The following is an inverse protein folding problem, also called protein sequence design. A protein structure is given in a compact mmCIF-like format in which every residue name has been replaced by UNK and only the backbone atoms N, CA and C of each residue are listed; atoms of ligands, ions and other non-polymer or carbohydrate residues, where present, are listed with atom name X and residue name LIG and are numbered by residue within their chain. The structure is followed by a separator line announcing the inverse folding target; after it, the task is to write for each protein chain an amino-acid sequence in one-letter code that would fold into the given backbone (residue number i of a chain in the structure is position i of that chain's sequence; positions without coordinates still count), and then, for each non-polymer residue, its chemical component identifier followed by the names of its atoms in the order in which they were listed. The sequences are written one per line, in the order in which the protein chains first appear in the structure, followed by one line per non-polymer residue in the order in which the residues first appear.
data_IF_478329895089
#
_entry.id   IF_478329895089
#
_cell.length_a   1.000
_cell.length_b   1.000
_cell.length_c   1.000
_cell.angle_alpha   90.00
_cell.angle_beta   90.00
_cell.angle_gamma   90.00
#
_symmetry.space_group_name_H-M   'P 1'
#
loop_
_entity.id
_entity.type
_entity.pdbx_description
1 polymer ?
#
# COMPACT_ATOMS: atom_id res chain seq x y z
N UNK A 1 7.20 -13.52 5.50
CA UNK A 1 6.78 -13.34 4.20
C UNK A 1 4.87 -13.67 4.97
N UNK A 2 3.99 -13.00 5.26
CA UNK A 2 2.79 -12.86 5.64
C UNK A 2 2.18 -13.05 4.13
N UNK A 3 1.07 -13.98 4.04
CA UNK A 3 0.13 -14.29 3.19
C UNK A 3 -1.11 -13.90 3.48
N UNK A 4 -2.17 -13.42 2.27
CA UNK A 4 -3.41 -13.07 2.62
C UNK A 4 -3.96 -14.15 1.91
N UNK A 5 -5.31 -14.51 2.51
CA UNK A 5 -6.15 -15.42 1.62
C UNK A 5 -7.52 -14.92 1.27
N UNK A 6 -8.23 -14.92 0.05
CA UNK A 6 -9.23 -14.33 -0.23
C UNK A 6 -10.22 -14.57 0.55
N UNK A 7 -11.24 -13.45 0.42
CA UNK A 7 -12.26 -13.25 0.73
C UNK A 7 -13.33 -13.86 0.63
N UNK A 8 -13.39 -14.26 -0.83
CA UNK A 8 -14.27 -15.39 -1.79
C UNK A 8 -13.62 -16.12 -1.96
N UNK A 9 -14.25 -17.48 -2.20
CA UNK A 9 -13.67 -18.69 -2.91
C UNK A 9 -13.51 -18.54 -4.11
N UNK A 10 -12.49 -18.85 -4.86
CA UNK A 10 -12.10 -18.46 -6.40
C UNK A 10 -12.37 -17.54 -6.87
N UNK A 11 -12.42 -15.95 -5.99
CA UNK A 11 -13.09 -14.71 -6.52
C UNK A 11 -14.41 -14.67 -6.90
N UNK A 12 -15.15 -15.75 -6.50
CA UNK A 12 -16.52 -15.64 -7.35
C UNK A 12 -17.53 -14.34 -6.76
N UNK A 13 -17.47 -14.02 -5.27
CA UNK A 13 -17.54 -12.55 -5.09
C UNK A 13 -18.74 -13.57 -4.14
N UNK A 14 -19.08 -13.99 -3.76
CA UNK A 14 -20.38 -14.77 -2.98
C UNK A 14 -19.79 -15.70 -1.83
N UNK A 15 -18.97 -16.70 -2.17
CA UNK A 15 -18.87 -18.15 -1.44
C UNK A 15 -17.64 -17.29 -0.36
N UNK A 16 -18.05 -17.67 0.90
CA UNK A 16 -17.33 -17.51 2.23
C UNK A 16 -17.05 -18.29 3.20
N UNK A 17 -17.58 -19.56 3.35
CA UNK A 17 -17.93 -20.45 3.97
C UNK A 17 -16.26 -20.94 4.52
N UNK A 18 -15.37 -20.90 3.74
CA UNK A 18 -13.88 -21.13 4.31
C UNK A 18 -13.63 -19.98 5.02
N UNK A 19 -14.39 -19.21 5.36
CA UNK A 19 -13.20 -18.05 6.34
C UNK A 19 -13.42 -18.45 7.77
N UNK A 20 -14.61 -19.43 7.87
CA UNK A 20 -14.94 -19.97 8.98
C UNK A 20 -13.93 -21.37 9.64
N UNK A 21 -13.38 -21.36 8.49
CA UNK A 21 -12.49 -22.87 8.75
C UNK A 21 -11.06 -22.12 8.75
N UNK A 22 -10.28 -21.35 8.14
CA UNK A 22 -9.25 -20.56 8.27
C UNK A 22 -8.46 -20.76 9.55
N UNK A 23 -7.36 -21.60 9.36
CA UNK A 23 -6.50 -21.54 10.68
C UNK A 23 -6.00 -20.30 11.16
N UNK A 24 -5.47 -20.66 12.40
CA UNK A 24 -5.17 -19.40 13.63
C UNK A 24 -4.27 -18.78 13.15
N UNK A 25 -2.98 -19.23 12.38
CA UNK A 25 -1.84 -18.43 11.77
C UNK A 25 -2.78 -17.31 10.28
N UNK A 26 -3.90 -17.52 9.85
CA UNK A 26 -4.40 -16.30 8.93
C UNK A 26 -4.40 -15.18 9.77
N UNK A 27 -4.20 -13.90 9.38
CA UNK A 27 -4.32 -12.61 10.04
C UNK A 27 -4.84 -11.79 9.21
N UNK A 28 -4.62 -12.00 7.84
CA UNK A 28 -5.07 -10.97 6.81
C UNK A 28 -6.34 -11.70 5.46
N UNK A 29 -6.85 -11.16 5.25
CA UNK A 29 -8.05 -11.69 3.97
C UNK A 29 -8.01 -10.08 2.96
N UNK A 30 -8.00 -10.80 1.67
CA UNK A 30 -8.01 -9.80 0.40
C UNK A 30 -8.90 -9.99 -0.47
N UNK A 31 -9.59 -9.53 -1.30
CA UNK A 31 -10.03 -9.32 -2.68
C UNK A 31 -9.00 -9.07 -3.51
N UNK A 32 -7.81 -9.25 -3.67
CA UNK A 32 -6.81 -8.09 -4.39
C UNK A 32 -7.18 -8.51 -6.09
N UNK A 33 -7.22 -7.09 -6.43
CA UNK A 33 -7.30 -6.22 -7.68
C UNK A 33 -9.32 -6.61 -7.98
N UNK A 34 -9.65 -6.91 -7.43
CA UNK A 34 -11.27 -6.88 -7.32
C UNK A 34 -11.61 -6.33 -6.30
N UNK A 35 -13.14 -5.78 -6.04
CA UNK A 35 -14.42 -5.48 -4.72
C UNK A 35 -14.72 -7.09 -4.37
N UNK A 36 -15.58 -7.06 -3.38
CA UNK A 36 -16.54 -7.90 -3.02
C UNK A 36 -17.91 -6.99 -3.58
N UNK A 37 -18.47 -6.78 -4.41
CA UNK A 37 -19.29 -6.10 -4.66
C UNK A 37 -20.79 -6.63 -3.96
N UNK A 38 -21.15 -7.55 -3.74
CA UNK A 38 -22.72 -8.32 -2.69
C UNK A 38 -22.22 -7.44 -1.11
N UNK A 39 -23.19 -6.67 -0.77
CA UNK A 39 -22.69 -6.10 0.79
C UNK A 39 -23.33 -6.91 1.53
N UNK A 40 -23.98 -7.55 1.17
CA UNK A 40 -24.31 -9.19 2.74
C UNK A 40 -23.17 -9.79 2.49
N UNK A 41 -22.52 -10.44 1.73
CA UNK A 41 -21.33 -11.07 1.66
C UNK A 41 -20.20 -10.56 2.89
N UNK A 42 -19.77 -8.80 2.10
CA UNK A 42 -18.93 -8.43 2.36
C UNK A 42 -19.10 -7.89 4.44
N UNK A 43 -20.62 -7.48 4.35
CA UNK A 43 -21.15 -7.90 5.82
C UNK A 43 -20.96 -9.00 6.74
N UNK A 44 -21.25 -10.13 6.23
CA UNK A 44 -20.97 -11.36 6.84
C UNK A 44 -18.97 -11.85 6.98
N UNK A 45 -18.47 -11.19 5.58
CA UNK A 45 -17.00 -11.45 5.65
C UNK A 45 -16.74 -10.62 7.37
N UNK A 46 -16.99 -9.01 7.21
CA UNK A 46 -16.55 -8.81 8.44
C UNK A 46 -16.90 -9.15 10.04
N UNK A 47 -17.98 -9.86 9.97
CA UNK A 47 -18.50 -10.58 11.32
C UNK A 47 -17.84 -11.61 11.65
N UNK A 48 -17.41 -12.29 10.72
CA UNK A 48 -16.42 -13.56 11.29
C UNK A 48 -15.10 -13.29 11.19
N UNK A 49 -13.93 -11.74 10.54
CA UNK A 49 -13.19 -11.25 10.65
C UNK A 49 -12.83 -10.38 12.21
N UNK A 50 -13.74 -10.79 12.47
CA UNK A 50 -13.94 -9.79 14.42
C UNK A 50 -14.00 -11.11 14.83
N UNK A 51 -14.76 -11.85 15.00
CA UNK A 51 -14.59 -13.37 15.97
C UNK A 51 -13.07 -13.61 15.52
N UNK A 52 -12.40 -13.86 14.68
CA UNK A 52 -10.82 -14.53 14.48
C UNK A 52 -9.92 -13.67 14.47
N UNK A 53 -9.88 -12.31 15.00
CA UNK A 53 -9.52 -11.40 15.28
C UNK A 53 -8.16 -11.33 13.76
N UNK A 54 -9.05 -11.51 12.31
CA UNK A 54 -8.58 -11.40 10.77
C UNK A 54 -8.52 -9.70 10.52
N UNK A 55 -7.75 -8.70 10.09
CA UNK A 55 -7.57 -7.62 9.15
C UNK A 55 -7.92 -8.31 7.95
N UNK A 56 -9.16 -7.01 7.76
CA UNK A 56 -9.63 -7.30 6.51
C UNK A 56 -8.69 -6.28 5.34
N UNK A 57 -8.02 -6.36 4.36
CA UNK A 57 -7.25 -5.45 3.92
C UNK A 57 -7.89 -5.37 2.36
N UNK A 58 -8.40 -4.36 1.97
CA UNK A 58 -9.31 -4.26 1.12
C UNK A 58 -8.78 -3.27 -0.12
N UNK A 59 -8.94 -4.20 -0.82
CA UNK A 59 -8.61 -3.30 -2.76
C UNK A 59 -9.87 -2.25 -2.64
N UNK A 60 -10.24 -0.98 -2.57
CA UNK A 60 -11.48 -0.85 -2.90
C UNK A 60 -11.67 -0.05 -4.42
N UNK A 61 -12.57 -1.22 -4.96
CA UNK A 61 -13.42 -0.72 -6.13
C UNK A 61 -14.35 -1.44 -6.65
N UNK A 62 -15.48 -0.48 -6.79
CA UNK A 62 -16.81 -1.00 -7.09
C UNK A 62 -16.67 -1.10 -9.03
N UNK A 63 -16.34 -2.44 -8.87
CA UNK A 63 -16.45 -2.91 -10.03
C UNK A 63 -17.88 -2.72 -10.99
N UNK A 64 -18.83 -2.05 -10.51
CA UNK A 64 -20.05 -1.71 -11.54
C UNK A 64 -19.68 -0.83 -11.77
N UNK A 65 -18.83 0.54 -10.94
CA UNK A 65 -18.67 1.94 -11.06
C UNK A 65 -17.46 2.50 -11.90
N UNK A 66 -16.61 1.15 -11.63
CA UNK A 66 -15.28 1.74 -12.35
C UNK A 66 -15.15 1.72 -13.89
N UNK A 67 -16.29 0.83 -14.91
CA UNK A 67 -15.57 1.06 -15.69
C UNK A 67 -16.08 2.93 -16.35
N UNK A 68 -16.84 3.27 -16.04
CA UNK A 68 -17.25 4.92 -16.16
C UNK A 68 -16.97 5.81 -15.09
N UNK A 69 -16.25 5.70 -13.77
CA UNK A 69 -16.11 6.23 -13.07
C UNK A 69 -14.96 5.77 -12.27
N UNK A 70 -13.97 5.74 -11.92
CA UNK A 70 -13.06 5.04 -11.32
C UNK A 70 -12.52 5.72 -9.94
N UNK A 71 -13.02 6.73 -10.11
CA UNK A 71 -12.75 7.66 -8.87
C UNK A 71 -13.64 7.38 -7.82
N UNK A 72 -15.13 7.49 -8.38
CA UNK A 72 -16.31 7.24 -7.75
C UNK A 72 -16.18 6.00 -7.18
N UNK A 73 -15.66 4.74 -7.84
CA UNK A 73 -15.70 3.11 -7.46
C UNK A 73 -14.98 3.13 -6.29
N UNK A 74 -13.56 3.83 -6.23
CA UNK A 74 -12.69 3.85 -4.91
C UNK A 74 -13.44 4.31 -3.90
N UNK A 75 -14.29 5.55 -3.49
CA UNK A 75 -14.59 6.81 -2.90
C UNK A 75 -16.01 5.54 -1.91
N UNK A 76 -16.79 4.98 -3.00
CA UNK A 76 -18.08 4.18 -2.75
C UNK A 76 -17.78 3.32 -1.83
N UNK A 77 -16.81 2.30 -2.20
CA UNK A 77 -16.58 1.20 -1.72
C UNK A 77 -15.13 1.23 -0.37
N UNK A 78 -14.75 2.44 -0.42
CA UNK A 78 -13.79 2.71 0.69
C UNK A 78 -14.99 3.05 1.99
N UNK A 79 -16.09 3.82 1.48
CA UNK A 79 -17.20 4.26 2.30
C UNK A 79 -17.76 3.30 2.93
N UNK A 80 -18.13 2.24 2.18
CA UNK A 80 -18.95 1.31 2.48
C UNK A 80 -17.39 0.15 3.95
N UNK A 81 -16.71 0.03 3.37
CA UNK A 81 -15.76 -0.96 4.05
C UNK A 81 -16.03 -0.01 5.49
N UNK A 82 -15.43 1.00 5.57
CA UNK A 82 -15.49 1.87 6.51
C UNK A 82 -16.32 1.55 7.60
N UNK A 83 -17.80 1.91 6.90
CA UNK A 83 -18.73 1.73 7.85
C UNK A 83 -18.87 0.11 8.23
N UNK A 84 -18.90 -1.03 7.58
CA UNK A 84 -18.61 -1.72 8.19
C UNK A 84 -17.54 -2.19 9.24
N UNK A 85 -16.53 -1.79 9.24
CA UNK A 85 -15.32 -1.64 10.36
C UNK A 85 -15.88 -0.97 11.58
N UNK A 86 -16.66 0.06 11.24
CA UNK A 86 -16.98 0.51 12.53
C UNK A 86 -17.94 0.30 12.96
N UNK A 87 -19.22 -0.32 12.67
CA UNK A 87 -20.08 -1.36 12.70
C UNK A 87 -19.73 -2.70 13.63
N UNK A 88 -18.80 -3.43 12.91
CA UNK A 88 -18.35 -5.02 13.45
C UNK A 88 -16.89 -4.83 14.47
N UNK A 89 -16.21 -3.60 14.68
CA UNK A 89 -15.48 -3.39 15.26
C UNK A 89 -14.25 -4.09 14.97
N UNK A 90 -13.97 -4.18 13.13
CA UNK A 90 -13.60 -5.21 12.22
C UNK A 90 -12.02 -4.19 11.81
N UNK A 91 -10.68 -4.93 12.66
CA UNK A 91 -9.73 -4.52 11.42
C UNK A 91 -9.75 -4.38 10.38
N UNK A 92 -9.77 -3.11 9.42
CA UNK A 92 -10.06 -3.00 8.21
C UNK A 92 -8.21 -1.91 7.41
N UNK A 93 -7.49 -2.43 6.67
CA UNK A 93 -6.57 -1.53 6.31
C UNK A 93 -7.06 -1.96 4.72
N UNK A 94 -7.45 0.00 4.44
CA UNK A 94 -7.54 0.32 2.87
C UNK A 94 -6.03 0.19 2.20
N UNK A 95 -6.21 -0.51 0.88
CA UNK A 95 -4.95 -0.14 0.49
C UNK A 95 -4.70 0.63 -0.82
N UNK A 96 -3.91 0.76 -0.87
CA UNK A 96 -3.40 2.03 -1.96
C UNK A 96 -4.13 3.33 -2.32
N UNK A 97 -4.83 3.33 -0.71
CA UNK A 97 -5.49 4.72 -1.67
C UNK A 97 -5.02 5.66 -2.03
N UNK A 98 -5.46 6.57 -3.03
CA UNK A 98 -5.65 7.41 -4.07
C UNK A 98 -6.20 8.36 -4.30
N UNK A 99 -7.69 8.67 -3.84
CA UNK A 99 -8.12 9.82 -3.91
C UNK A 99 -8.61 10.60 -2.42
N UNK A 100 -9.01 11.84 -2.71
CA UNK A 100 -9.35 12.25 -1.48
C UNK A 100 -10.44 12.22 -0.88
N UNK A 101 -11.47 11.79 -1.64
CA UNK A 101 -12.76 11.44 -1.33
C UNK A 101 -12.64 9.48 -0.47
N UNK A 102 -11.81 9.22 -0.54
CA UNK A 102 -11.49 7.83 0.17
C UNK A 102 -10.98 8.42 1.56
N UNK A 103 -9.41 9.61 1.59
CA UNK A 103 -9.02 9.58 2.49
C UNK A 103 -9.81 10.45 3.24
N UNK A 104 -10.78 11.24 3.00
CA UNK A 104 -12.11 11.98 3.92
C UNK A 104 -13.16 11.18 5.16
N UNK A 105 -13.23 9.53 3.47
CA UNK A 105 -14.09 8.51 4.33
C UNK A 105 -13.24 8.20 5.43
N UNK A 106 -11.89 7.52 5.55
CA UNK A 106 -11.19 6.99 6.39
C UNK A 106 -11.00 7.75 7.62
N UNK A 107 -10.68 9.08 7.66
CA UNK A 107 -10.68 9.99 8.19
C UNK A 107 -12.03 10.67 9.56
N UNK A 108 -12.73 10.16 8.56
CA UNK A 108 -13.68 10.39 9.08
C UNK A 108 -14.53 9.12 10.28
N UNK A 109 -14.19 8.13 9.41
CA UNK A 109 -14.12 6.27 10.45
C UNK A 109 -13.46 6.12 11.80
N UNK A 110 -12.39 6.69 11.85
CA UNK A 110 -10.96 6.80 12.81
C UNK A 110 -11.48 7.72 13.58
N UNK A 111 -11.85 9.02 13.21
CA UNK A 111 -12.62 9.76 14.33
C UNK A 111 -13.93 9.22 15.15
N UNK A 112 -14.59 8.24 14.22
CA UNK A 112 -15.84 7.46 15.57
C UNK A 112 -15.04 6.36 15.91
N UNK A 113 -13.74 5.94 16.03
CA UNK A 113 -13.69 4.99 16.34
C UNK A 113 -13.46 3.90 15.53
N UNK A 114 -13.21 3.96 14.44
CA UNK A 114 -13.20 2.28 13.55
C UNK A 114 -11.91 1.96 13.40
N UNK A 115 -11.58 0.57 13.37
CA UNK A 115 -9.75 0.23 13.69
C UNK A 115 -9.88 0.04 12.40
N UNK A 116 -9.36 1.12 11.83
CA UNK A 116 -9.21 1.58 9.86
C UNK A 116 -7.61 2.22 9.79
N UNK A 117 -6.79 1.47 9.31
CA UNK A 117 -5.58 2.02 8.47
C UNK A 117 -5.60 1.72 7.13
N UNK A 118 -5.16 2.88 7.10
CA UNK A 118 -4.72 3.15 5.10
C UNK A 118 -3.16 2.98 4.97
N UNK A 119 -3.06 2.85 3.91
CA UNK A 119 -1.28 3.03 3.19
C UNK A 119 -1.71 3.74 1.69
N UNK A 120 -0.67 4.17 1.48
CA UNK A 120 -0.70 5.44 -0.01
C UNK A 120 0.35 4.36 -0.37
N UNK A 121 1.13 4.95 -1.94
CA UNK A 121 1.85 4.27 -2.62
C UNK A 121 2.81 5.11 -2.71
N UNK A 122 3.97 5.21 -3.43
CA UNK A 122 5.26 5.86 -3.43
C UNK A 122 4.42 6.93 -5.65
N UNK A 123 4.20 6.16 -6.08
CA UNK A 123 3.78 6.42 -7.42
C UNK A 123 2.43 6.91 -7.51
N UNK A 124 1.35 7.04 -6.58
CA UNK A 124 0.31 8.32 -6.15
C UNK A 124 0.52 9.15 -5.60
N UNK A 125 2.12 9.27 -5.07
CA UNK A 125 2.64 10.44 -4.19
C UNK A 125 3.72 11.57 -5.27
N UNK A 126 4.11 10.37 -6.35
CA UNK A 126 4.99 11.50 -7.50
C UNK A 126 3.99 12.12 -8.36
N UNK A 127 3.88 11.03 -9.25
CA UNK A 127 2.43 10.78 -10.35
C UNK A 127 1.64 11.77 -10.23
N UNK A 128 1.15 12.67 -11.09
CA UNK A 128 -0.30 12.94 -11.15
C UNK A 128 -1.06 12.56 -13.12
N UNK A 129 -1.94 12.99 -13.49
CA UNK A 129 -2.38 12.13 -15.06
C UNK A 129 -1.60 13.41 -15.73
N UNK A 130 -1.31 14.26 -15.30
CA UNK A 130 -0.77 15.24 -16.43
C UNK A 130 0.48 14.90 -16.92
N UNK A 131 1.40 14.21 -15.94
CA UNK A 131 2.58 13.84 -16.35
C UNK A 131 2.95 12.51 -16.12
N UNK A 132 2.13 11.93 -16.09
CA UNK A 132 1.94 9.90 -16.57
C UNK A 132 0.79 9.72 -16.93
N UNK A 133 0.53 8.89 -18.05
CA UNK A 133 0.05 8.43 -18.45
C UNK A 133 0.42 6.69 -18.18
N UNK A 134 -0.23 6.32 -17.40
CA UNK A 134 0.56 4.68 -17.21
C UNK A 134 -0.57 3.70 -16.36
N UNK A 135 -0.92 2.81 -17.23
CA UNK A 135 -1.83 1.84 -16.27
C UNK A 135 -1.03 1.10 -15.23
N UNK A 136 -1.97 1.70 -13.85
CA UNK A 136 -1.97 1.31 -12.47
C UNK A 136 -3.48 0.66 -12.47
N UNK A 137 -3.72 0.33 -11.23
CA UNK A 137 -4.78 0.28 -10.63
C UNK A 137 -4.65 0.09 -9.20
N UNK A 138 -5.24 1.34 -8.39
CA UNK A 138 -6.11 2.49 -8.85
C UNK A 138 -5.48 3.31 -9.57
N UNK A 139 -6.05 3.99 -10.95
CA UNK A 139 -5.42 5.04 -11.71
C UNK A 139 -4.38 5.81 -11.14
N UNK A 140 -3.74 6.56 -11.67
CA UNK A 140 -2.95 8.21 -11.29
C UNK A 140 -3.87 8.89 -11.43
N UNK A 141 -3.67 9.80 -10.32
CA UNK A 141 -4.94 10.73 -9.96
C UNK A 141 -4.29 12.13 -10.76
N UNK A 142 -5.47 13.19 -10.18
CA UNK A 142 -5.03 14.67 -10.50
C UNK A 142 -4.11 14.91 -9.72
N UNK A 143 -3.34 16.23 -9.41
CA UNK A 143 -2.51 16.66 -8.89
C UNK A 143 -3.53 17.41 -7.55
N UNK A 144 -4.66 17.77 -7.07
CA UNK A 144 -5.41 17.35 -6.40
C UNK A 144 -5.65 16.66 -5.21
N UNK A 145 -5.55 15.36 -5.87
CA UNK A 145 -5.67 13.84 -5.19
C UNK A 145 -4.30 13.94 -4.21
N UNK A 146 -3.27 14.21 -5.02
CA UNK A 146 -1.80 13.68 -4.55
C UNK A 146 -1.28 14.74 -3.80
N UNK A 147 -1.83 15.84 -3.94
CA UNK A 147 -1.93 16.92 -2.43
C UNK A 147 -2.29 16.84 -1.89
N UNK A 148 -3.40 15.60 -1.83
CA UNK A 148 -4.51 15.39 -0.06
C UNK A 148 -4.26 14.50 0.36
N UNK A 149 -3.09 13.28 -0.62
CA UNK A 149 -2.25 12.28 0.05
C UNK A 149 -1.18 12.76 0.65
N UNK A 150 -0.76 13.64 0.23
CA UNK A 150 0.31 14.56 1.16
C UNK A 150 -0.17 15.07 2.43
N UNK A 151 -1.00 15.46 2.54
CA UNK A 151 -1.80 16.69 3.58
C UNK A 151 -2.10 15.25 4.50
N UNK A 152 -3.09 14.22 4.48
CA UNK A 152 -3.31 12.70 5.05
C UNK A 152 -1.90 12.49 5.94
N UNK A 153 -0.83 12.19 4.68
CA UNK A 153 0.06 11.69 5.44
C UNK A 153 1.31 12.83 6.61
N UNK A 154 0.45 14.06 6.53
CA UNK A 154 1.31 14.80 7.24
C UNK A 154 0.63 15.04 8.37
N UNK A 155 -0.66 14.45 8.45
CA UNK A 155 -1.70 15.00 9.60
C UNK A 155 -1.97 13.66 10.50
N UNK A 156 -1.18 12.18 9.90
CA UNK A 156 -1.72 11.14 10.23
C UNK A 156 -2.73 10.59 10.33
N UNK A 157 -3.35 10.47 9.03
CA UNK A 157 -4.16 10.12 8.54
C UNK A 157 -3.53 8.47 7.73
N UNK A 158 -2.85 8.48 7.16
CA UNK A 158 -1.96 7.79 6.18
C UNK A 158 -1.26 6.57 7.42
N UNK A 159 -1.20 5.63 7.47
CA UNK A 159 -0.90 4.45 8.75
C UNK A 159 1.08 4.48 7.98
N UNK A 160 0.71 3.48 6.92
CA UNK A 160 2.39 3.60 6.14
C UNK A 160 2.13 3.86 4.66
N UNK A 161 3.27 2.85 3.81
CA UNK A 161 3.19 3.24 2.48
C UNK A 161 3.43 1.85 2.00
N UNK A 162 2.59 1.39 1.23
CA UNK A 162 2.61 0.54 0.13
C UNK A 162 3.29 0.73 -1.17
N UNK A 163 4.13 -0.64 -1.65
CA UNK A 163 4.36 -0.12 -3.41
C UNK A 163 3.37 -0.68 -3.97
N UNK A 164 2.54 -0.94 -3.97
CA UNK A 164 1.65 -2.15 -4.67
C UNK A 164 2.63 -2.59 -5.92
N UNK A 165 3.98 -3.55 -5.75
CA UNK A 165 4.59 -3.94 -6.59
C UNK A 165 3.74 -4.87 -7.13
N UNK A 166 3.66 -4.73 -8.58
CA UNK A 166 3.37 -5.84 -9.55
C UNK A 166 3.79 -5.17 -11.15
N UNK A 167 4.63 -6.73 -10.94
CA UNK A 167 5.62 -6.85 -11.88
C UNK A 167 4.92 -7.82 -13.25
N UNK A 168 4.95 -7.17 -14.35
CA UNK A 168 4.43 -7.42 -15.81
C UNK A 168 5.40 -7.90 -16.89
N UNK A 169 4.91 -8.67 -17.51
CA UNK A 169 6.22 -8.88 -18.77
C UNK A 169 5.70 -7.83 -19.69
N UNK A 170 6.96 -7.27 -20.53
CA UNK A 170 6.38 -6.75 -21.76
C UNK A 170 5.19 -6.81 -22.60
N UNK A 171 4.82 -8.45 -22.87
CA UNK A 171 3.60 -8.77 -23.44
C UNK A 171 2.22 -8.19 -22.89
N UNK A 172 2.29 -9.05 -21.55
CA UNK A 172 1.62 -8.49 -20.40
C UNK A 172 1.03 -7.27 -20.76
N UNK A 173 1.86 -6.16 -20.51
CA UNK A 173 1.39 -4.57 -20.16
C UNK A 173 1.42 -4.09 -21.82
N UNK A 174 1.56 -4.50 -22.93
CA UNK A 174 1.16 -4.45 -24.19
C UNK A 174 -0.66 -4.78 -24.21
N UNK A 175 -0.73 -5.77 -23.20
CA UNK A 175 -2.32 -6.52 -23.57
C UNK A 175 -2.74 -5.80 -22.88
N UNK A 176 -2.11 -4.86 -21.93
CA UNK A 176 -3.13 -3.95 -21.20
C UNK A 176 -3.04 -3.97 -19.53
N UNK A 177 -2.16 -5.32 -18.89
CA UNK A 177 -1.90 -5.51 -17.63
C UNK A 177 -1.92 -4.25 -16.86
N UNK A 178 -2.66 -4.00 -15.73
CA UNK A 178 -2.28 -2.99 -14.62
C UNK A 178 -1.27 -3.55 -13.77
N UNK A 179 -0.59 -2.12 -13.74
CA UNK A 179 0.59 -2.28 -12.58
C UNK A 179 2.04 -2.57 -12.86
N UNK A 180 2.97 -2.07 -11.94
CA UNK A 180 4.25 -1.66 -12.20
C UNK A 180 5.47 -2.35 -11.16
N UNK A 181 6.60 -2.05 -11.36
CA UNK A 181 7.88 -2.57 -10.34
C UNK A 181 7.70 -1.60 -9.69
N UNK A 182 7.92 -1.27 -8.54
CA UNK A 182 8.37 0.04 -6.85
C UNK A 182 9.03 -0.68 -5.81
N UNK A 183 9.33 -2.08 -5.54
CA UNK A 183 10.47 -2.13 -4.03
C UNK A 183 11.35 -1.40 -4.25
N UNK A 184 11.98 -1.69 -5.53
CA UNK A 184 13.59 -1.14 -5.31
C UNK A 184 13.67 0.69 -5.31
N UNK A 185 12.39 1.21 -6.00
CA UNK A 185 12.50 2.49 -5.79
C UNK A 185 11.78 3.15 -5.01
N UNK A 186 11.20 2.27 -4.17
CA UNK A 186 10.73 3.14 -3.26
C UNK A 186 10.79 3.84 -2.10
N UNK A 187 11.75 3.60 -1.45
CA UNK A 187 12.39 4.80 -0.52
C UNK A 187 13.07 5.74 -1.17
N UNK A 188 13.51 5.67 -2.10
CA UNK A 188 14.04 7.06 -2.75
C UNK A 188 12.97 8.34 -3.74
N UNK A 189 12.14 7.74 -3.78
CA UNK A 189 11.07 8.44 -4.65
C UNK A 189 10.00 9.20 -2.76
N UNK A 190 10.43 8.37 -2.40
CA UNK A 190 9.38 8.89 -1.12
C UNK A 190 10.00 9.75 -0.43
N UNK A 191 11.25 9.66 -0.64
CA UNK A 191 12.38 10.56 0.55
C UNK A 191 12.48 11.67 -0.49
N UNK A 192 12.69 11.57 -1.67
CA UNK A 192 12.53 13.18 -2.50
C UNK A 192 11.35 14.11 -2.57
N UNK A 193 10.24 12.94 -2.58
CA UNK A 193 8.86 13.66 -2.54
C UNK A 193 8.76 13.98 -1.41
N UNK A 194 8.60 13.23 -0.13
CA UNK A 194 8.13 13.84 0.82
C UNK A 194 8.84 14.41 1.91
N UNK A 195 10.81 13.61 1.90
CA UNK A 195 11.79 14.85 3.18
C UNK A 195 11.85 15.95 2.08
N UNK A 196 12.67 15.94 1.15
CA UNK A 196 12.76 16.57 0.10
C UNK A 196 12.53 18.19 -0.33
N UNK A 197 10.92 17.68 -1.15
CA UNK A 197 9.95 18.53 -1.66
C UNK A 197 9.46 19.48 -0.66
N UNK A 198 8.63 17.92 0.52
CA UNK A 198 7.22 18.81 0.96
C UNK A 198 7.80 18.74 2.61
N UNK A 199 9.12 18.78 3.05
CA UNK A 199 9.34 19.05 4.27
C UNK A 199 9.40 17.88 5.75
N UNK A 200 9.12 16.93 4.72
CA UNK A 200 8.69 15.85 5.91
C UNK A 200 9.82 15.32 6.74
N UNK A 201 9.53 15.28 7.92
CA UNK A 201 11.01 15.01 8.84
C UNK A 201 11.28 13.35 8.07
N UNK A 202 12.43 12.70 8.36
CA UNK A 202 13.12 11.59 8.25
C UNK A 202 12.53 10.86 8.70
N UNK A 203 12.14 10.86 10.40
CA UNK A 203 11.64 9.90 11.21
C UNK A 203 10.26 9.91 11.41
N UNK A 204 9.52 10.68 10.43
CA UNK A 204 7.89 10.37 10.23
C UNK A 204 8.12 9.61 8.73
N UNK A 205 9.09 9.91 7.51
CA UNK A 205 9.14 8.59 6.55
C UNK A 205 9.43 7.30 6.56
N UNK A 206 10.54 7.24 8.24
CA UNK A 206 11.00 6.37 8.87
C UNK A 206 10.12 5.19 9.33
N UNK A 207 9.18 5.95 10.11
CA UNK A 207 8.02 5.47 10.51
C UNK A 207 6.69 4.93 9.60
N UNK A 208 6.58 5.39 8.80
CA UNK A 208 5.71 5.45 7.51
C UNK A 208 6.05 4.14 6.66
N UNK A 209 7.13 3.79 6.30
CA UNK A 209 8.17 2.94 5.86
C UNK A 209 8.35 1.50 6.73
N UNK A 210 9.13 1.83 8.31
CA UNK A 210 8.87 0.65 9.05
C UNK A 210 8.29 0.60 10.11
N UNK A 211 8.08 1.30 11.42
CA UNK A 211 6.76 1.24 12.21
C UNK A 211 5.35 0.62 12.35
N UNK A 212 5.12 1.52 11.17
CA UNK A 212 3.73 1.67 10.58
C UNK A 212 3.22 0.61 9.91
N UNK A 213 3.50 -0.26 9.02
CA UNK A 213 3.66 -1.22 8.46
C UNK A 213 3.80 -2.43 9.56
N UNK A 214 4.63 -2.37 10.39
CA UNK A 214 5.01 -3.03 11.26
C UNK A 214 3.68 -3.43 12.26
N UNK A 215 3.24 -2.29 12.83
CA UNK A 215 1.96 -2.33 13.55
C UNK A 215 0.45 -2.46 12.84
N UNK A 216 0.84 -2.24 11.47
CA UNK A 216 -0.11 -2.57 10.94
C UNK A 216 -0.58 -4.59 10.39
N UNK A 217 0.72 -5.18 10.47
CA UNK A 217 0.54 -6.15 10.31
C UNK A 217 0.79 -7.49 12.00
N UNK A 218 0.88 -6.15 12.86
CA UNK A 218 0.90 -7.24 14.75
C UNK A 218 2.54 -7.71 14.43
N UNK A 219 3.37 -6.73 13.82
CA UNK A 219 5.10 -7.24 14.09
C UNK A 219 5.60 -6.47 14.82
N UNK A 220 5.21 -5.22 15.73
CA UNK A 220 5.91 -4.02 16.10
C UNK A 220 6.25 -4.51 17.25
N UNK A 221 6.22 -5.79 17.99
CA UNK A 221 6.71 -6.15 19.31
C UNK A 221 8.42 -6.61 18.71
N UNK A 222 8.68 -6.72 17.64
CA UNK A 222 9.80 -7.11 17.01
C UNK A 222 10.19 -6.85 16.05
N UNK A 223 9.71 -5.85 15.38
CA UNK A 223 10.00 -5.01 14.25
C UNK A 223 9.44 -3.56 13.87
N UNK A 224 10.94 -3.18 13.03
CA UNK A 224 10.02 -1.11 12.55
C UNK A 224 10.88 -0.64 13.77
N UNK A 225 11.84 -1.06 14.54
CA UNK A 225 12.45 -0.37 15.33
C UNK A 225 14.21 -1.22 15.60
N UNK A 226 15.19 -0.06 15.81
CA UNK A 226 16.44 0.54 16.15
C UNK A 226 16.73 -0.03 17.99
N UNK A 227 16.14 -1.40 18.23
CA UNK A 227 16.13 -1.23 20.16
C UNK A 227 16.55 -2.72 20.14
N UNK A 228 17.18 -2.71 21.26
CA UNK A 228 17.51 -3.70 22.18
C UNK A 228 16.53 -5.27 21.95
N UNK A 229 16.26 -5.84 21.73
CA UNK A 229 15.55 -7.04 21.44
C UNK A 229 14.38 -7.49 20.07
N UNK A 230 14.74 -6.18 19.74
CA UNK A 230 14.40 -6.33 17.94
C UNK A 230 15.38 -6.95 16.70
N UNK A 231 14.39 -7.38 15.59
CA UNK A 231 14.90 -8.28 14.66
C UNK A 231 16.24 -6.87 14.06
N UNK A 232 17.65 -7.31 13.80
CA UNK A 232 18.33 -6.29 12.72
C UNK A 232 18.05 -6.45 11.53
N UNK A 233 17.21 -5.92 11.08
CA UNK A 233 16.53 -5.17 9.43
C UNK A 233 16.48 -3.78 9.62
N UNK A 234 17.98 -3.82 9.10
CA UNK A 234 18.63 -2.19 8.73
C UNK A 234 18.41 -1.80 7.24
N UNK A 235 18.19 -0.76 6.90
CA UNK A 235 18.97 0.12 5.96
C UNK A 235 19.65 1.14 5.84
N UNK A 236 20.68 1.12 5.21
CA UNK A 236 21.86 2.20 5.38
C UNK A 236 20.97 3.03 4.00
N UNK A 237 21.51 4.33 4.08
CA UNK A 237 20.71 5.11 3.00
C UNK A 237 22.11 6.03 3.12
N UNK A 238 22.28 6.70 1.79
CA UNK A 238 23.02 8.14 1.37
C UNK A 238 21.70 9.36 1.05
N UNK A 239 21.51 9.85 2.07
CA UNK A 239 20.25 10.89 1.93
C UNK A 239 20.72 12.36 0.97
N UNK A 240 22.04 12.53 0.98
CA UNK A 240 22.84 13.28 -0.15
C UNK A 240 22.67 13.38 -1.66
N UNK A 241 23.36 11.66 -2.13
CA UNK A 241 23.73 11.27 -3.26
C UNK A 241 21.67 10.77 -4.17
N UNK A 242 21.87 11.78 -5.26
CA UNK A 242 21.19 11.89 -6.25
C UNK A 242 21.59 10.20 -7.45
N UNK A 243 20.44 9.82 -7.83
CA UNK A 243 20.79 8.91 -8.76
C UNK A 243 19.69 8.87 -9.80
N UNK A 244 19.45 8.47 -11.12
CA UNK A 244 18.86 8.54 -11.75
C UNK A 244 18.59 6.97 -12.00
N UNK A 245 16.75 6.51 -12.19
CA UNK A 245 16.76 5.31 -12.20
C UNK A 245 17.02 4.52 -13.40
N UNK A 246 17.25 3.48 -13.86
CA UNK A 246 17.62 2.76 -14.69
C UNK A 246 16.73 1.37 -15.11
N UNK A 247 15.69 1.46 -15.52
CA UNK A 247 14.89 -0.20 -15.42
C UNK A 247 15.39 -1.25 -15.78
N UNK A 248 16.42 -1.35 -16.82
CA UNK A 248 17.41 -2.55 -16.67
C UNK A 248 18.44 -3.06 -15.56
N UNK A 249 18.75 -1.92 -14.66
CA UNK A 249 19.73 -2.16 -13.86
C UNK A 249 18.71 -2.50 -12.39
N UNK A 250 17.37 -3.08 -12.24
CA UNK A 250 16.33 -3.17 -11.80
C UNK A 250 16.94 -4.94 -10.98
N UNK A 251 16.94 -5.44 -10.00
CA UNK A 251 17.01 -6.86 -9.48
C UNK A 251 15.60 -7.41 -10.13
N UNK A 252 14.37 -6.42 -10.03
CA UNK A 252 12.78 -7.38 -10.89
C UNK A 252 13.37 -7.96 -12.71
N UNK A 253 12.53 -9.38 -12.49
CA UNK A 253 12.86 -9.58 -13.46
C UNK A 253 11.83 -8.66 -15.07
N UNK A 254 11.13 -8.22 -14.39
CA UNK A 254 10.26 -7.33 -14.99
C UNK A 254 10.77 -5.69 -15.22
N UNK A 255 10.56 -5.36 -16.27
CA UNK A 255 11.40 -3.55 -16.56
C UNK A 255 9.99 -2.59 -16.24
N UNK A 256 9.33 -3.05 -16.09
CA UNK A 256 7.70 -2.38 -16.39
C UNK A 256 7.87 -1.12 -14.50
N UNK A 257 9.06 -0.56 -15.26
CA UNK A 257 9.00 0.76 -14.08
C UNK A 257 9.21 1.93 -14.92
N UNK A 258 7.90 3.21 -15.07
CA UNK A 258 7.58 4.32 -15.26
C UNK A 258 8.33 5.30 -14.29
N UNK A 259 9.61 5.15 -13.36
CA UNK A 259 10.33 5.98 -12.84
C UNK A 259 11.95 5.97 -13.89
N UNK A 260 12.07 5.12 -14.94
CA UNK A 260 13.07 4.92 -15.66
C UNK A 260 13.21 6.51 -16.42
N UNK A 261 14.83 6.79 -16.02
CA UNK A 261 14.77 7.89 -16.64
C UNK A 261 14.74 9.37 -15.30
N UNK A 262 14.20 9.10 -14.52
CA UNK A 262 13.78 9.87 -13.31
C UNK A 262 14.81 10.10 -12.51
N UNK A 263 14.96 10.55 -11.92
CA UNK A 263 16.23 10.98 -10.57
C UNK A 263 15.71 10.94 -9.56
N UNK A 264 16.35 10.77 -8.30
CA UNK A 264 15.74 11.03 -7.03
C UNK A 264 16.85 10.97 -5.69
N UNK A 265 16.61 11.59 -4.70
CA UNK A 265 17.76 11.62 -3.34
C UNK A 265 17.16 10.02 -2.46
N UNK A 266 18.05 9.72 -1.68
CA UNK A 266 17.86 8.57 -1.15
C UNK A 266 18.26 7.42 -1.94
N UNK A 267 19.77 7.14 -2.45
CA UNK A 267 20.33 6.37 -2.38
C UNK A 267 20.37 4.81 -1.42
N UNK A 268 19.88 3.63 -1.36
CA UNK A 268 20.03 2.64 -0.71
C UNK A 268 21.81 1.90 -0.90
N UNK A 269 22.56 2.79 0.40
CA UNK A 269 23.96 1.50 0.42
C UNK A 269 23.82 0.30 1.11
N UNK A 270 22.89 -0.14 2.08
CA UNK A 270 22.96 -1.44 2.25
C UNK A 270 21.38 -2.15 3.10
N UNK A 271 21.35 -3.02 3.13
CA UNK A 271 20.40 -3.71 3.55
C UNK A 271 20.65 -4.94 4.57
N UNK A 272 19.97 -4.77 5.55
CA UNK A 272 20.75 -6.04 6.29
C UNK A 272 19.30 -6.50 6.72
N UNK A 273 19.14 -8.17 6.49
CA UNK A 273 18.18 -8.80 7.38
C UNK A 273 18.25 -9.74 8.60
N UNK A 274 17.69 -9.91 9.69
CA UNK A 274 18.17 -10.86 10.40
C UNK A 274 19.59 -10.45 10.60
N UNK A 275 20.23 -9.48 10.85
CA UNK A 275 21.89 -9.65 11.47
C UNK A 275 22.74 -9.68 10.14
N UNK A 276 22.16 -10.30 9.00
CA UNK A 276 22.68 -10.94 7.97
C UNK A 276 22.71 -9.53 6.66
N UNK A 277 24.07 -8.87 5.99
CA UNK A 277 23.91 -8.54 5.11
C UNK A 277 23.63 -9.04 3.88
N UNK A 278 22.55 -8.74 2.92
CA UNK A 278 21.49 -9.19 2.15
C UNK A 278 22.04 -7.96 0.50
N UNK A 279 22.44 -6.77 0.80
CA UNK A 279 22.76 -6.39 -0.39
C UNK A 279 23.92 -4.72 -0.13
N UNK A 280 24.29 -4.99 -0.39
CA UNK A 280 25.46 -3.73 -0.37
C UNK A 280 25.90 -3.62 -1.69
N UNK A 281 25.54 -1.94 -1.75
CA UNK A 281 25.99 -1.18 -3.08
C UNK A 281 27.93 -1.11 -2.84
N UNK A 282 28.27 -1.34 -4.67
CA UNK A 282 29.74 -1.87 -4.77
C UNK A 282 30.38 -0.06 -4.55
N UNK A 283 30.86 0.27 -3.56
CA UNK A 283 31.82 1.44 -3.91
C UNK A 283 32.62 1.82 -5.24
N UNK A 284 31.95 2.99 -5.81
CA UNK A 284 32.84 3.76 -6.87
C UNK A 284 33.60 4.72 -6.38
#
# INVERSE_FOLDING_TARGET
MNQTVSITENFDGVSIDHLKTLPAGVKFITEDGHGVQDNATMAKAFAICTQKDITVMSHAEDMEISPWDYRLAEDIETVRNCWLSEYYQTKLHMCHVSTRGALDAIQMAKLRGAPVTCEVTPHHLWFDDSRLQYKVNPPIRKADDVAALVTAIKDGTVSCIGTDHAPHSAEDKAKGAAGMVGLETAFAVCYTKLCRMEGLPLEMLSFLMSSGPAQVLGLDEHKGRLVPGFDADIVLVDTDHMFTVHADELHSKSKNCPYDGESFYGQVMMTIKGGKVTYQKDRQ
#
